data_IF_551925993805
#
_entry.id   IF_551925993805
#
_cell.length_a   1.000
_cell.length_b   1.000
_cell.length_c   1.000
_cell.angle_alpha   90.00
_cell.angle_beta   90.00
_cell.angle_gamma   90.00
#
_symmetry.space_group_name_H-M   'P 1'
#
loop_
_entity.id
_entity.type
_entity.pdbx_description
1 polymer ?
#
# COMPACT_ATOMS: atom_id res chain seq x y z
N UNK A 1 30.88 19.29 12.76
CA UNK A 1 30.89 19.07 11.35
C UNK A 1 29.59 19.56 10.75
N UNK A 2 29.40 20.52 10.20
CA UNK A 2 29.03 21.27 9.16
C UNK A 2 29.23 20.28 7.48
N UNK A 3 28.44 19.12 7.34
CA UNK A 3 28.38 18.85 5.76
C UNK A 3 27.70 19.78 4.98
N UNK A 4 27.87 20.20 3.89
CA UNK A 4 26.94 20.56 2.91
C UNK A 4 25.80 19.72 2.30
N UNK A 5 24.52 20.32 2.79
CA UNK A 5 23.62 19.39 2.54
C UNK A 5 23.12 19.80 1.15
N UNK A 6 23.42 20.19 0.34
CA UNK A 6 23.25 20.84 -1.06
C UNK A 6 24.49 20.06 -1.96
N UNK A 7 24.17 19.09 -3.35
CA UNK A 7 25.04 19.13 -4.12
C UNK A 7 26.28 17.80 -3.84
N UNK A 8 26.13 17.64 -2.66
CA UNK A 8 27.25 16.14 -2.53
C UNK A 8 26.16 15.08 -1.94
N UNK A 9 27.09 13.84 -2.81
CA UNK A 9 26.41 12.15 -2.22
C UNK A 9 26.55 12.08 -0.91
N UNK A 10 25.24 11.78 -0.56
CA UNK A 10 25.00 11.10 1.24
C UNK A 10 24.60 10.38 1.15
N UNK A 11 24.74 9.23 1.81
CA UNK A 11 23.54 8.07 2.71
C UNK A 11 22.53 8.40 2.90
N UNK A 12 21.61 7.67 2.24
CA UNK A 12 20.42 7.60 2.06
C UNK A 12 19.55 7.49 3.40
N UNK A 13 18.88 7.97 4.40
CA UNK A 13 18.38 7.97 5.70
C UNK A 13 17.71 6.32 5.98
N UNK A 14 17.19 6.39 5.07
CA UNK A 14 16.15 5.39 5.01
C UNK A 14 16.34 4.09 4.74
N UNK A 15 17.57 4.03 4.17
CA UNK A 15 18.26 2.33 3.61
C UNK A 15 18.35 1.40 4.83
N UNK A 16 19.25 1.76 6.01
CA UNK A 16 19.10 1.06 7.14
C UNK A 16 17.91 0.52 7.92
N UNK A 17 16.37 0.98 7.89
CA UNK A 17 15.49 0.28 8.38
C UNK A 17 14.75 -0.44 6.86
N UNK A 18 14.61 -0.06 6.06
CA UNK A 18 14.36 -0.78 4.28
C UNK A 18 14.78 -2.06 4.25
N UNK A 19 16.58 -2.18 4.29
CA UNK A 19 17.56 -2.95 4.29
C UNK A 19 17.15 -4.30 5.24
N UNK A 20 16.70 -3.68 6.75
CA UNK A 20 16.79 -4.98 7.51
C UNK A 20 15.49 -4.95 8.53
N UNK A 21 14.70 -4.49 8.68
CA UNK A 21 13.16 -4.59 9.28
C UNK A 21 12.01 -4.17 8.09
N UNK A 22 12.56 -3.49 7.51
CA UNK A 22 11.72 -3.10 6.04
C UNK A 22 10.83 -1.87 6.64
N UNK A 23 9.92 -1.57 5.18
CA UNK A 23 9.15 -0.44 5.47
C UNK A 23 8.05 -1.21 6.17
N UNK A 24 7.01 -0.04 6.76
CA UNK A 24 5.72 -0.28 6.70
C UNK A 24 4.80 0.63 5.64
N UNK A 25 4.08 -0.26 4.91
CA UNK A 25 3.42 -0.10 3.91
C UNK A 25 1.44 0.01 4.25
N UNK A 26 0.70 0.23 3.60
CA UNK A 26 -0.67 -0.03 3.15
C UNK A 26 -0.96 -1.65 3.62
N UNK A 27 -0.51 -2.37 3.36
CA UNK A 27 -0.87 -4.31 3.76
C UNK A 27 0.00 -4.37 4.57
N UNK A 28 1.00 -3.59 5.27
CA UNK A 28 1.76 -4.23 6.97
C UNK A 28 0.98 -3.59 7.96
N UNK A 29 -0.15 -2.74 7.89
CA UNK A 29 -0.77 -2.36 8.75
C UNK A 29 -1.87 -3.12 9.42
N UNK A 30 -1.28 -4.42 9.75
CA UNK A 30 -2.13 -5.63 10.72
C UNK A 30 -2.34 -5.26 12.14
N UNK A 31 -1.30 -5.05 13.10
CA UNK A 31 -1.90 -4.09 14.27
C UNK A 31 -1.80 -2.69 14.39
N UNK A 32 -2.56 -1.96 13.28
CA UNK A 32 -2.75 -0.95 13.66
C UNK A 32 -4.20 -0.77 14.20
N UNK A 33 -4.26 0.02 15.22
CA UNK A 33 -5.22 -0.09 16.93
C UNK A 33 -6.78 0.10 15.55
N UNK A 34 -6.84 1.20 14.93
CA UNK A 34 -8.02 1.75 13.76
C UNK A 34 -8.25 1.02 13.17
N UNK A 35 -7.44 -0.47 12.53
CA UNK A 35 -8.00 -1.42 11.80
C UNK A 35 -8.47 -2.79 12.57
N UNK A 36 -8.31 -2.68 13.78
CA UNK A 36 -9.06 -3.70 14.56
C UNK A 36 -10.28 -4.12 13.88
N UNK A 37 -10.64 -6.03 13.52
CA UNK A 37 -11.49 -6.32 12.79
C UNK A 37 -11.38 -5.65 11.28
N UNK A 38 -11.08 -5.09 10.84
CA UNK A 38 -10.95 -5.08 9.34
C UNK A 38 -10.93 -6.35 8.64
N UNK A 39 -12.28 -6.56 7.10
CA UNK A 39 -12.01 -7.28 6.62
C UNK A 39 -11.26 -7.03 5.04
N UNK A 40 -11.00 -8.24 4.34
CA UNK A 40 -10.81 -8.40 3.03
C UNK A 40 -11.65 -7.27 2.21
N UNK A 41 -11.61 -6.45 1.28
CA UNK A 41 -12.31 -6.30 0.15
C UNK A 41 -11.77 -7.39 -1.33
N UNK A 42 -12.56 -7.51 -2.28
CA UNK A 42 -12.25 -7.79 -3.44
C UNK A 42 -13.57 -7.09 -4.30
N UNK A 43 -13.16 -6.53 -5.38
CA UNK A 43 -13.46 -5.80 -6.21
C UNK A 43 -14.25 -6.81 -7.63
N UNK A 44 -15.19 -7.30 -8.26
CA UNK A 44 -15.28 -7.80 -9.45
C UNK A 44 -15.47 -6.46 -10.56
N UNK A 45 -14.40 -7.11 -11.59
CA UNK A 45 -14.30 -5.82 -12.61
C UNK A 45 -15.22 -6.34 -14.14
N UNK A 46 -15.69 -5.00 -15.20
CA UNK A 46 -16.04 -5.40 -15.73
C UNK A 46 -15.23 -6.30 -16.78
N UNK A 47 -15.69 -7.20 -17.43
CA UNK A 47 -15.26 -8.10 -18.10
C UNK A 47 -15.25 -7.49 -19.93
N UNK A 48 -15.98 -6.57 -20.15
CA UNK A 48 -16.39 -5.62 -21.53
C UNK A 48 -15.60 -3.99 -21.02
N UNK A 49 -15.43 -4.22 -22.61
CA UNK A 49 -14.51 -2.60 -22.78
C UNK A 49 -16.35 -1.10 -22.45
N UNK A 50 -17.05 -1.75 -23.01
CA UNK A 50 -18.45 -0.89 -23.05
C UNK A 50 -19.90 -1.80 -23.04
N UNK A 51 -20.87 -1.96 -22.19
CA UNK A 51 -22.07 -2.27 -22.12
C UNK A 51 -22.79 -1.80 -21.36
N UNK A 52 -24.19 -1.97 -21.19
CA UNK A 52 -25.15 -1.96 -19.80
C UNK A 52 -24.91 -3.27 -19.24
N UNK A 53 -25.10 -3.03 -17.28
CA UNK A 53 -25.38 -3.47 -16.63
C UNK A 53 -27.13 -4.20 -16.82
N UNK A 54 -27.16 -5.43 -16.93
CA UNK A 54 -28.33 -5.88 -17.01
C UNK A 54 -29.08 -6.84 -15.71
N UNK A 55 -27.99 -7.39 -15.22
CA UNK A 55 -27.76 -7.92 -13.90
C UNK A 55 -27.00 -8.23 -13.20
N UNK A 56 -26.87 -8.45 -11.60
CA UNK A 56 -25.44 -9.20 -10.92
C UNK A 56 -26.56 -9.94 -10.15
N UNK A 57 -25.87 -11.08 -10.22
CA UNK A 57 -26.06 -12.05 -9.08
C UNK A 57 -25.07 -12.08 -7.94
N UNK A 58 -25.57 -11.55 -6.75
CA UNK A 58 -24.89 -11.85 -5.60
C UNK A 58 -25.53 -12.79 -4.16
N UNK A 59 -26.44 -14.03 -5.00
CA UNK A 59 -26.77 -15.16 -4.26
C UNK A 59 -25.25 -15.69 -4.21
N UNK A 60 -25.14 -16.49 -3.01
CA UNK A 60 -24.34 -18.11 -2.98
C UNK A 60 -24.98 -19.04 -3.90
#
# INVERSE_FOLDING_TARGET
MGGSILGNRVIRKEDPKFLTTGGEYVDDLLDEPLLKGAAHVTYVRSTVAHGRITGIDVSD
#
